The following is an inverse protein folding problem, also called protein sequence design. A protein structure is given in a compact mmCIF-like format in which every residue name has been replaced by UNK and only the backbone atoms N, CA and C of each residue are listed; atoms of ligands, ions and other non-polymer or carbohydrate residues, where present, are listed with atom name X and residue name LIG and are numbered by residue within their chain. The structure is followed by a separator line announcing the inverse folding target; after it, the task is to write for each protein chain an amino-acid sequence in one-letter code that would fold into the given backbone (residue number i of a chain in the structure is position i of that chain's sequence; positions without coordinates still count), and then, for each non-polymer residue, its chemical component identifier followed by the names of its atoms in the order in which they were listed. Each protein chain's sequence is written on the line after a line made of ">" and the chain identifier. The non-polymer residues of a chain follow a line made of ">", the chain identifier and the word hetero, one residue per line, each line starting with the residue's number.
data_IF_122189392681
#
_entry.id   IF_122189392681
#
_cell.length_a   1.000
_cell.length_b   1.000
_cell.length_c   1.000
_cell.angle_alpha   90.00
_cell.angle_beta   90.00
_cell.angle_gamma   90.00
#
_symmetry.space_group_name_H-M   'P 1'
#
loop_
_entity.id
_entity.type
_entity.pdbx_description
1 polymer ?
#
# COMPACT_ATOMS: atom_id res chain seq x y z
N UNK A 1 1.41 2.13 -15.75
CA UNK A 1 0.21 2.08 -14.27
C UNK A 1 0.60 1.82 -13.06
N UNK A 2 0.59 2.92 -12.19
CA UNK A 2 1.17 2.85 -10.92
C UNK A 2 -0.10 2.29 -10.29
N UNK A 3 -0.20 0.91 -10.01
CA UNK A 3 -1.78 0.44 -8.87
C UNK A 3 -1.79 1.21 -7.68
N UNK A 4 -3.19 1.48 -7.84
CA UNK A 4 -3.42 2.33 -6.14
C UNK A 4 -3.27 1.75 -5.16
N UNK A 5 -3.51 0.73 -4.90
CA UNK A 5 -3.60 -0.34 -3.78
C UNK A 5 -2.86 -1.45 -4.41
N UNK A 6 -1.83 -1.85 -3.22
CA UNK A 6 -1.38 -3.45 -2.65
C UNK A 6 -1.71 -3.90 -1.65
N UNK A 7 -1.86 -5.50 -1.65
CA UNK A 7 -1.93 -6.30 -0.38
C UNK A 7 -0.84 -6.83 -0.01
N UNK A 8 -0.32 -6.78 1.10
CA UNK A 8 0.65 -7.07 2.27
C UNK A 8 0.55 -8.62 2.26
N UNK A 9 1.94 -9.35 1.61
CA UNK A 9 1.55 -10.99 1.08
C UNK A 9 3.38 -11.61 2.35
N UNK A 10 4.13 -10.37 2.91
CA UNK A 10 5.20 -10.47 3.20
C UNK A 10 5.33 -9.74 5.05
N UNK A 11 5.32 -9.71 5.83
CA UNK A 11 5.70 -8.99 6.61
C UNK A 11 7.02 -9.36 7.97
N UNK A 12 7.65 -10.47 7.44
CA UNK A 12 8.71 -11.11 8.25
C UNK A 12 9.73 -10.15 8.73
N UNK A 13 9.96 -9.31 8.11
CA UNK A 13 11.47 -7.87 8.70
C UNK A 13 10.03 -6.73 9.59
N UNK A 14 9.02 -6.96 9.32
CA UNK A 14 8.17 -5.58 9.80
C UNK A 14 7.31 -6.15 10.35
N UNK A 15 6.89 -7.64 11.25
CA UNK A 15 5.60 -7.81 11.90
C UNK A 15 4.75 -6.65 12.33
N UNK A 16 5.55 -5.86 13.50
CA UNK A 16 4.76 -4.87 13.68
C UNK A 16 4.26 -3.59 13.26
N UNK A 17 4.78 -3.41 11.55
CA UNK A 17 4.14 -2.58 10.84
C UNK A 17 2.85 -2.64 10.22
N UNK A 18 3.17 -4.21 9.61
CA UNK A 18 2.52 -4.70 8.26
C UNK A 18 2.06 -5.83 8.79
N UNK A 19 0.91 -5.69 8.03
CA UNK A 19 -0.20 -6.66 8.94
C UNK A 19 -0.74 -7.23 7.22
N UNK A 20 -0.35 -8.88 7.36
CA UNK A 20 -0.60 -10.06 6.02
C UNK A 20 -2.26 -9.99 5.28
N UNK A 21 -2.15 -9.92 4.58
CA UNK A 21 -3.05 -9.53 3.53
C UNK A 21 -4.21 -8.29 3.80
N UNK A 22 -3.99 -7.57 4.61
CA UNK A 22 -4.19 -6.15 4.30
C UNK A 22 -3.79 -5.89 3.23
N UNK A 23 -4.94 -4.69 2.95
CA UNK A 23 -4.80 -3.69 2.08
C UNK A 23 -4.24 -2.26 2.54
N UNK A 24 -3.21 -2.28 1.77
CA UNK A 24 -2.71 -0.43 1.80
C UNK A 24 -2.68 0.18 0.99
N UNK A 25 -2.93 1.58 0.84
CA UNK A 25 -3.00 2.68 -0.63
C UNK A 25 -1.96 2.90 -0.66
N UNK A 26 -1.40 3.20 -2.38
CA UNK A 26 -0.43 3.11 -2.69
C UNK A 26 -0.01 4.19 -3.18
N UNK A 27 1.36 5.01 -2.81
CA UNK A 27 1.85 6.48 -3.13
C UNK A 27 2.51 6.40 -4.23
N UNK A 28 2.14 7.12 -5.47
CA UNK A 28 3.44 7.16 -6.44
C UNK A 28 4.74 7.74 -6.28
N UNK A 29 6.13 7.19 -5.85
CA UNK A 29 7.19 7.86 -5.82
C UNK A 29 7.99 6.82 -6.61
N UNK A 30 8.46 7.43 -8.18
CA UNK A 30 9.68 7.12 -8.80
C UNK A 30 10.85 7.08 -8.15
N UNK A 31 11.61 7.84 -6.82
CA UNK A 31 12.37 7.40 -6.68
C UNK A 31 12.50 6.11 -5.57
N UNK A 32 11.96 5.68 -4.91
CA UNK A 32 11.35 4.58 -4.07
C UNK A 32 11.07 2.99 -5.12
N UNK A 33 10.84 3.46 -6.31
CA UNK A 33 10.08 2.78 -7.27
C UNK A 33 11.65 1.87 -7.76
N UNK A 34 12.07 2.89 -7.90
CA UNK A 34 14.07 2.54 -8.70
C UNK A 34 14.53 1.72 -7.66
N UNK A 35 14.47 1.80 -6.04
CA UNK A 35 15.36 1.59 -5.64
C UNK A 35 14.58 0.15 -4.90
N UNK A 36 13.49 0.09 -5.73
CA UNK A 36 12.45 -1.32 -5.48
C UNK A 36 11.80 -1.37 -3.96
N UNK A 37 11.83 -0.45 -3.66
CA UNK A 37 10.95 -0.07 -2.41
C UNK A 37 9.16 0.48 -2.88
N UNK A 38 8.13 0.30 -1.87
CA UNK A 38 6.71 0.75 -2.16
C UNK A 38 6.84 1.84 -1.14
N UNK A 39 5.64 3.27 -1.71
CA UNK A 39 5.28 4.29 -0.49
C UNK A 39 3.55 3.64 -0.10
N UNK A 40 3.75 3.52 0.88
CA UNK A 40 2.45 2.88 0.70
C UNK A 40 1.88 4.19 2.33
N UNK A 41 0.81 4.37 2.57
CA UNK A 41 -0.18 4.59 3.00
C UNK A 41 -0.90 3.84 4.17
N UNK A 42 -0.93 3.40 5.77
CA UNK A 42 -1.96 2.66 6.16
C UNK A 42 -3.18 3.41 6.94
N UNK A 43 -3.87 2.97 8.20
CA UNK A 43 -4.71 3.40 8.60
C UNK A 43 -4.67 4.51 9.61
N UNK A 44 -3.27 5.07 9.68
CA UNK A 44 -3.07 6.20 10.66
C UNK A 44 -3.03 7.81 9.68
N UNK A 45 -2.90 6.84 8.24
CA UNK A 45 -3.21 8.13 6.77
C UNK A 45 -1.57 9.05 6.73
N UNK A 46 -0.46 7.68 7.49
CA UNK A 46 1.22 8.38 7.39
C UNK A 46 1.68 7.26 6.65
N UNK A 47 2.46 7.73 5.96
CA UNK A 47 3.25 7.17 4.44
C UNK A 47 4.50 6.70 5.07
N UNK A 48 4.70 5.51 4.59
CA UNK A 48 5.96 4.54 5.08
C UNK A 48 6.53 4.22 3.82
N UNK A 49 7.64 3.64 3.69
CA UNK A 49 8.74 3.22 2.62
C UNK A 49 9.33 1.86 3.41
N UNK A 50 8.70 1.03 2.16
CA UNK A 50 8.93 -0.62 2.54
C UNK A 50 9.46 -1.67 1.20
N UNK A 51 10.33 -2.51 1.49
CA UNK A 51 10.78 -3.27 0.14
C UNK A 51 9.33 -3.60 -0.63
N UNK A 52 9.16 -3.11 -1.85
CA UNK A 52 7.81 -3.82 -2.71
C UNK A 52 7.67 -5.47 -2.84
N UNK A 53 8.59 -6.29 -2.82
CA UNK A 53 8.50 -7.69 -2.65
C UNK A 53 7.53 -7.95 -1.74
N UNK A 54 7.18 -7.11 -0.66
CA UNK A 54 6.09 -7.42 0.25
C UNK A 54 4.81 -7.72 0.19
N UNK A 55 4.40 -6.77 -1.36
CA UNK A 55 3.44 -6.47 -2.06
C UNK A 55 3.00 -6.72 -3.11
N UNK A 56 1.66 -7.19 -3.16
CA UNK A 56 1.02 -7.67 -4.44
C UNK A 56 0.42 -6.50 -5.17
N UNK A 57 0.34 -5.83 -6.07
CA UNK A 57 -0.59 -4.78 -6.63
C UNK A 57 -1.60 -5.13 -7.32
N UNK A 58 -3.09 -4.62 -6.73
CA UNK A 58 -4.15 -5.30 -6.82
C UNK A 58 -5.02 -4.34 -8.09
N UNK A 59 -5.56 -4.91 -8.60
CA UNK A 59 -6.69 -3.93 -9.06
C UNK A 59 -7.86 -3.90 -8.90
N UNK A 60 -8.83 -3.00 -8.41
CA UNK A 60 -10.26 -3.39 -7.73
C UNK A 60 -11.63 -2.70 -8.34
N UNK A 61 -12.25 -3.66 -8.79
CA UNK A 61 -13.81 -3.02 -8.88
C UNK A 61 -13.94 -1.44 -8.75
N UNK A 62 -14.60 -0.25 -9.57
CA UNK A 62 -14.70 0.58 -9.19
C UNK A 62 -15.41 1.10 -7.95
N UNK A 63 -16.46 0.20 -7.64
CA UNK A 63 -16.84 0.28 -6.06
C UNK A 63 -16.01 0.32 -5.11
N UNK A 64 -15.52 -0.87 -4.84
CA UNK A 64 -14.16 -1.12 -3.98
C UNK A 64 -13.09 -0.13 -4.12
N UNK A 65 -12.44 0.35 -4.71
CA UNK A 65 -11.60 1.38 -5.50
C UNK A 65 -12.11 2.84 -4.72
N UNK A 66 -13.20 3.03 -4.95
CA UNK A 66 -14.19 4.31 -4.46
C UNK A 66 -13.73 4.57 -2.83
N UNK A 67 -14.63 3.37 -2.69
CA UNK A 67 -14.92 3.01 -0.87
C UNK A 67 -13.25 3.25 -0.13
N UNK A 68 -12.72 2.22 -0.47
CA UNK A 68 -11.34 2.45 0.04
C UNK A 68 -10.50 3.66 -0.20
N UNK A 69 -10.62 4.79 -0.75
CA UNK A 69 -10.15 5.59 -1.44
C UNK A 69 -10.83 6.95 -0.05
N UNK A 70 -11.75 6.32 -0.71
CA UNK A 70 -12.71 7.55 1.11
C UNK A 70 -12.73 7.30 1.73
N UNK A 71 -12.24 5.77 2.65
CA UNK A 71 -11.89 5.65 3.89
C UNK A 71 -10.64 5.72 4.08
N UNK A 72 -9.76 6.13 3.19
CA UNK A 72 -8.04 6.23 3.59
C UNK A 72 -8.34 7.96 3.64
N UNK A 73 -9.00 9.06 2.86
CA UNK A 73 -9.26 10.12 3.44
C UNK A 73 -9.94 10.67 4.56
N UNK A 74 -10.49 9.72 5.39
CA UNK A 74 -11.14 10.15 6.58
C UNK A 74 -10.42 10.50 8.14
N UNK A 75 -10.12 11.91 8.59
CA UNK A 75 -9.38 11.87 9.31
C UNK A 75 -9.78 11.34 11.22
#
# INVERSE_FOLDING_TARGET
>A
MSARFAVCVDNTEFPASLEIHKVYRVVPDKDAERDGDLRIIDESGEDYLYPGKYFVAIDLPQESERALAESFDRP
#
